data_IF_691434287683
#
_entry.id   IF_691434287683
#
_cell.length_a   1.000
_cell.length_b   1.000
_cell.length_c   1.000
_cell.angle_alpha   90.00
_cell.angle_beta   90.00
_cell.angle_gamma   90.00
#
_symmetry.space_group_name_H-M   'P 1'
#
loop_
_entity.id
_entity.type
_entity.pdbx_description
1 polymer ?
#
# COMPACT_ATOMS: atom_id res chain seq x y z
N UNK A 1 -20.65 11.01 11.63
CA UNK A 1 -19.63 11.16 9.92
C UNK A 1 -20.78 11.01 9.14
N UNK A 2 -20.47 11.73 7.93
CA UNK A 2 -21.20 12.06 7.19
C UNK A 2 -21.70 11.06 6.10
N UNK A 3 -22.60 10.63 5.47
CA UNK A 3 -22.84 10.26 3.80
C UNK A 3 -21.41 10.36 3.12
N UNK A 4 -21.24 11.17 2.62
CA UNK A 4 -20.12 11.75 2.00
C UNK A 4 -18.60 11.02 2.56
N UNK A 5 -18.49 11.21 3.49
CA UNK A 5 -17.20 10.16 4.26
C UNK A 5 -17.34 8.76 3.89
N UNK A 6 -18.60 7.97 4.22
CA UNK A 6 -18.45 6.60 3.85
C UNK A 6 -18.46 6.60 1.94
N UNK A 7 -19.08 7.33 1.31
CA UNK A 7 -18.96 7.30 0.04
C UNK A 7 -17.81 7.09 -0.69
N UNK A 8 -16.65 8.68 0.07
CA UNK A 8 -15.05 8.79 -0.50
C UNK A 8 -14.59 7.81 -0.42
N UNK A 9 -14.89 6.85 1.19
CA UNK A 9 -13.95 5.41 1.78
C UNK A 9 -14.22 4.81 0.98
N UNK A 10 -15.53 3.83 0.53
CA UNK A 10 -15.77 3.29 -0.10
C UNK A 10 -15.21 3.12 -2.17
N UNK A 11 -15.21 4.32 -2.75
CA UNK A 11 -15.19 4.81 -4.11
C UNK A 11 -13.93 4.64 -3.87
N UNK A 12 -13.31 5.12 -2.87
CA UNK A 12 -11.56 5.15 -2.83
C UNK A 12 -11.25 3.94 -2.64
N UNK A 13 -11.70 3.24 -2.07
CA UNK A 13 -11.33 1.51 -1.83
C UNK A 13 -12.08 0.77 -2.86
N UNK A 14 -12.98 0.71 -3.71
CA UNK A 14 -13.01 0.31 -5.29
C UNK A 14 -11.62 0.59 -5.87
N UNK A 15 -11.31 1.99 -6.09
CA UNK A 15 -10.28 2.31 -6.94
C UNK A 15 -9.23 1.91 -6.73
N UNK A 16 -8.43 1.79 -5.30
CA UNK A 16 -7.69 1.10 -4.68
C UNK A 16 -7.49 -0.30 -5.29
N UNK A 17 -8.49 -1.01 -4.20
CA UNK A 17 -8.69 -2.34 -4.81
C UNK A 17 -8.41 -2.71 -6.21
N UNK A 18 -8.98 -2.22 -7.50
CA UNK A 18 -9.15 -2.41 -8.63
C UNK A 18 -7.21 -1.93 -9.07
N UNK A 19 -7.10 -1.20 -8.52
CA UNK A 19 -5.83 -0.87 -9.05
C UNK A 19 -4.80 -1.64 -8.52
N UNK A 20 -4.54 -2.55 -7.42
CA UNK A 20 -4.04 -3.28 -6.69
C UNK A 20 -3.85 -5.11 -7.66
N UNK A 21 -5.73 -4.99 -7.77
CA UNK A 21 -5.74 -6.16 -8.94
C UNK A 21 -4.84 -6.18 -10.14
N UNK A 22 -4.84 -4.96 -10.53
CA UNK A 22 -4.30 -4.84 -12.31
C UNK A 22 -3.10 -4.54 -11.91
N UNK A 23 -2.13 -3.93 -11.21
CA UNK A 23 -0.50 -4.01 -10.69
C UNK A 23 -0.11 -4.89 -10.54
N UNK A 24 -0.52 -5.90 -9.58
CA UNK A 24 -0.28 -7.54 -9.22
C UNK A 24 -0.28 -8.37 -10.23
N UNK A 25 -1.29 -8.47 -11.25
CA UNK A 25 -1.38 -8.87 -12.04
C UNK A 25 -0.64 -8.66 -13.31
N UNK A 26 -0.18 -7.25 -13.62
CA UNK A 26 0.73 -6.85 -14.58
C UNK A 26 2.51 -6.99 -14.47
N UNK A 27 2.50 -7.02 -12.97
CA UNK A 27 3.67 -7.58 -12.34
C UNK A 27 4.15 -8.78 -12.07
N UNK A 28 3.02 -9.85 -12.63
CA UNK A 28 3.38 -11.08 -12.18
C UNK A 28 4.23 -11.98 -13.25
N UNK A 29 4.79 -11.45 -14.04
CA UNK A 29 5.49 -12.49 -14.98
C UNK A 29 7.14 -11.48 -14.92
N UNK A 30 6.94 -10.33 -13.85
CA UNK A 30 8.24 -9.85 -14.06
C UNK A 30 9.38 -10.55 -12.88
N UNK A 31 9.03 -11.33 -11.87
CA UNK A 31 10.04 -12.56 -11.43
C UNK A 31 9.04 -13.70 -11.10
N UNK A 32 8.74 -14.58 -11.41
CA UNK A 32 7.73 -15.77 -11.70
C UNK A 32 8.37 -16.16 -10.21
N UNK A 33 7.28 -16.46 -9.64
CA UNK A 33 6.95 -17.57 -8.15
C UNK A 33 7.01 -16.36 -6.74
N UNK A 34 7.89 -15.06 -7.05
CA UNK A 34 8.07 -14.23 -6.15
C UNK A 34 6.68 -13.12 -6.09
N UNK A 35 6.33 -12.76 -4.92
CA UNK A 35 5.27 -11.73 -5.12
C UNK A 35 5.27 -10.15 -5.33
N UNK A 36 6.03 -10.18 -6.57
CA UNK A 36 6.47 -8.83 -7.08
C UNK A 36 4.92 -7.97 -6.39
N UNK A 37 4.30 -8.23 -7.20
CA UNK A 37 2.95 -7.20 -7.35
C UNK A 37 2.51 -6.62 -5.91
N UNK A 38 1.98 -7.54 -5.01
CA UNK A 38 2.04 -6.87 -3.33
C UNK A 38 2.70 -6.52 -2.91
N UNK A 39 4.58 -6.31 -3.24
CA UNK A 39 5.74 -6.01 -2.60
C UNK A 39 5.28 -4.23 -3.44
N UNK A 40 5.08 -4.28 -4.48
CA UNK A 40 5.27 -3.10 -5.45
C UNK A 40 4.05 -2.07 -4.87
N UNK A 41 3.14 -2.79 -4.91
CA UNK A 41 1.46 -1.88 -3.90
C UNK A 41 1.78 -1.21 -2.79
N UNK A 42 2.41 -2.60 -1.96
CA UNK A 42 2.36 -1.79 -0.33
C UNK A 42 3.95 -1.19 -0.37
N UNK A 43 4.85 -1.09 -0.97
CA UNK A 43 5.82 -0.05 -1.04
C UNK A 43 5.45 1.44 -1.98
N UNK A 44 4.70 1.21 -2.90
CA UNK A 44 4.04 2.48 -3.21
C UNK A 44 3.20 3.09 -2.52
N UNK A 45 1.96 2.39 -1.79
CA UNK A 45 1.45 2.44 -0.81
C UNK A 45 1.91 3.54 0.35
N UNK A 46 3.28 2.73 0.79
CA UNK A 46 3.63 3.51 2.08
C UNK A 46 4.69 4.54 2.04
N UNK A 47 5.33 4.86 0.14
CA UNK A 47 5.69 5.92 0.03
C UNK A 47 4.60 7.04 -0.14
N UNK A 48 3.43 7.09 -0.74
CA UNK A 48 2.31 7.60 -1.06
C UNK A 48 1.42 8.43 0.17
N UNK A 49 1.57 7.22 1.45
CA UNK A 49 0.59 7.86 2.85
C UNK A 49 1.81 8.12 3.40
N UNK A 50 3.12 8.39 3.18
CA UNK A 50 3.95 9.65 3.75
C UNK A 50 3.84 10.88 3.56
N UNK A 51 3.57 10.98 2.22
CA UNK A 51 2.87 12.37 1.60
C UNK A 51 2.01 12.80 1.81
N UNK A 52 0.53 11.96 1.64
CA UNK A 52 -0.60 12.26 2.09
C UNK A 52 -0.64 12.45 3.15
N UNK A 53 -0.22 12.13 4.32
CA UNK A 53 -0.21 11.90 5.84
C UNK A 53 -0.01 13.32 6.17
N UNK A 54 1.21 14.20 5.57
CA UNK A 54 1.41 15.50 5.79
C UNK A 54 0.63 16.68 5.18
N UNK A 55 0.35 16.17 3.89
CA UNK A 55 -0.79 17.34 3.81
C UNK A 55 -2.06 17.07 4.25
N UNK A 56 -2.37 16.04 4.32
CA UNK A 56 -4.02 16.07 5.28
C UNK A 56 -3.63 16.28 7.00
N UNK A 57 -2.89 15.46 7.68
CA UNK A 57 -2.88 15.76 8.84
C UNK A 57 -1.95 17.38 9.64
N UNK A 58 -0.55 17.08 8.84
CA UNK A 58 0.13 18.36 9.07
C UNK A 58 -0.37 19.71 8.87
N UNK A 59 -0.38 19.65 7.42
CA UNK A 59 -0.49 21.31 6.52
C UNK A 59 -1.80 21.45 6.43
N UNK A 60 -2.57 20.47 6.46
CA UNK A 60 -4.44 20.68 6.45
C UNK A 60 -4.46 21.26 4.95
N UNK A 61 -4.00 19.97 4.02
CA UNK A 61 -4.46 21.04 2.32
C UNK A 61 -5.16 19.65 2.01
N UNK A 62 -5.67 18.19 2.57
CA UNK A 62 -6.21 17.80 1.62
C UNK A 62 -7.05 17.47 3.10
N UNK A 63 -8.59 17.78 3.00
CA UNK A 63 -9.52 18.00 4.17
C UNK A 63 -10.22 17.19 3.65
N UNK A 64 -11.68 16.79 4.77
CA UNK A 64 -12.64 15.84 4.71
C UNK A 64 -13.50 16.40 3.52
N UNK A 65 -14.21 14.98 2.50
CA UNK A 65 -14.21 14.03 2.40
C UNK A 65 -12.96 13.41 1.84
N UNK A 66 -12.00 14.08 1.28
CA UNK A 66 -10.84 14.27 0.37
C UNK A 66 -9.84 13.45 1.05
N UNK A 67 -9.55 13.71 2.17
CA UNK A 67 -8.85 12.96 2.98
C UNK A 67 -8.94 11.40 3.13
N UNK A 68 -10.24 10.78 3.58
CA UNK A 68 -10.49 9.40 3.35
C UNK A 68 -10.40 9.16 2.57
N UNK A 69 -11.18 9.94 1.16
CA UNK A 69 -10.57 9.32 -0.16
C UNK A 69 -9.32 8.57 -0.42
N UNK A 70 -8.50 9.48 -0.51
CA UNK A 70 -7.50 9.05 -0.20
C UNK A 70 -6.50 7.85 0.67
N UNK A 71 -6.39 8.39 1.27
CA UNK A 71 -5.39 7.81 2.81
C UNK A 71 -6.67 6.51 3.07
N UNK A 72 -8.00 6.21 3.43
CA UNK A 72 -7.96 5.05 4.13
C UNK A 72 -9.23 4.45 2.55
N UNK A 73 -9.72 5.05 2.00
CA UNK A 73 -10.13 4.06 0.73
C UNK A 73 -8.97 3.89 -0.09
N UNK A 74 -8.20 4.63 -0.62
CA UNK A 74 -7.54 4.35 -1.76
C UNK A 74 -6.68 3.71 -1.73
N UNK A 75 -5.73 4.42 -0.57
CA UNK A 75 -4.73 3.55 0.10
C UNK A 75 -4.83 2.38 1.01
N UNK A 76 -5.79 2.31 1.26
CA UNK A 76 -6.34 1.15 1.84
C UNK A 76 -6.43 0.28 1.50
N UNK A 77 -7.42 0.13 0.19
CA UNK A 77 -7.43 -0.49 -0.80
C UNK A 77 -6.41 -1.19 -1.58
N UNK A 78 -5.40 -0.58 -2.11
CA UNK A 78 -4.04 -0.51 -2.67
C UNK A 78 -3.12 -1.27 -1.89
N UNK A 79 -3.28 -1.01 -0.67
CA UNK A 79 -1.95 -1.86 0.14
C UNK A 79 -3.08 -3.10 0.71
N UNK A 80 -1.77 -4.26 1.29
CA UNK A 80 -2.50 -5.07 1.98
C UNK A 80 -1.29 -5.95 2.65
N UNK A 81 -2.23 -6.23 4.08
CA UNK A 81 -1.29 -6.88 4.95
C UNK A 81 -2.02 -8.77 4.80
N UNK A 82 -3.03 -8.67 4.79
CA UNK A 82 -3.44 -10.50 4.86
C UNK A 82 -2.82 -10.87 3.71
N UNK A 83 -2.95 -10.38 2.48
CA UNK A 83 -1.92 -11.08 0.82
C UNK A 83 -0.80 -11.32 1.30
N UNK A 84 -0.07 -10.31 1.90
CA UNK A 84 1.25 -10.47 2.50
C UNK A 84 1.40 -11.38 3.10
N UNK A 85 0.52 -11.83 4.52
CA UNK A 85 0.55 -12.55 5.23
C UNK A 85 0.89 -14.01 4.40
N UNK A 86 -0.07 -14.01 3.79
CA UNK A 86 -0.42 -15.70 3.23
C UNK A 86 0.49 -15.89 2.53
N UNK A 87 0.77 -15.02 1.20
CA UNK A 87 2.03 -14.97 0.31
C UNK A 87 2.94 -15.83 1.16
N UNK A 88 3.55 -14.83 2.31
CA UNK A 88 4.57 -15.64 2.91
C UNK A 88 4.81 -17.01 3.60
N UNK A 89 3.20 -17.39 4.30
CA UNK A 89 3.59 -19.14 4.40
C UNK A 89 3.21 -19.29 3.56
N UNK A 90 2.98 -19.37 1.96
CA UNK A 90 3.49 -20.24 0.75
C UNK A 90 4.82 -20.21 0.31
N UNK A 91 5.32 -19.43 1.13
CA UNK A 91 6.69 -19.10 0.67
C UNK A 91 7.56 -20.13 1.73
N UNK A 92 6.93 -20.11 2.70
CA UNK A 92 8.02 -20.97 3.80
C UNK A 92 7.20 -22.51 3.79
N UNK A 93 5.90 -22.97 3.23
CA UNK A 93 5.41 -23.98 3.09
C UNK A 93 6.42 -24.88 1.76
N UNK A 94 6.69 -23.82 0.63
CA UNK A 94 7.73 -24.21 -0.45
C UNK A 94 8.60 -24.27 -0.29
N UNK A 95 9.15 -23.84 0.76
CA UNK A 95 10.79 -24.37 1.27
C UNK A 95 11.85 -22.98 0.66
N UNK A 96 11.16 -22.01 0.25
CA UNK A 96 11.23 -20.60 -0.47
C UNK A 96 12.51 -19.85 0.76
N UNK A 97 12.99 -20.03 0.98
CA UNK A 97 13.55 -19.19 2.90
C UNK A 97 14.03 -18.17 2.02
N UNK A 98 15.14 -17.74 1.15
CA UNK A 98 15.56 -16.48 0.36
C UNK A 98 14.57 -15.79 0.32
N UNK A 99 13.58 -16.14 -0.52
CA UNK A 99 12.00 -15.57 -1.63
C UNK A 99 11.21 -14.62 -0.29
N UNK A 100 11.23 -15.73 1.27
CA UNK A 100 10.49 -15.57 2.51
C UNK A 100 11.16 -14.19 3.00
N UNK A 101 12.70 -14.42 3.51
CA UNK A 101 13.53 -13.19 3.95
C UNK A 101 13.63 -12.15 3.12
N UNK A 102 13.39 -11.82 1.75
CA UNK A 102 13.71 -10.74 1.11
C UNK A 102 11.98 -10.12 0.95
N UNK A 103 11.05 -10.76 0.99
CA UNK A 103 10.04 -10.40 0.61
C UNK A 103 9.66 -9.58 2.42
N UNK A 104 9.71 -10.80 3.66
CA UNK A 104 9.62 -10.07 4.63
C UNK A 104 10.38 -8.78 4.74
N UNK A 105 11.52 -8.71 4.48
CA UNK A 105 12.66 -7.28 4.72
C UNK A 105 11.84 -6.21 3.65
N UNK A 106 11.49 -6.72 2.38
CA UNK A 106 11.06 -5.43 1.68
C UNK A 106 9.78 -5.03 1.87
N UNK A 107 8.81 -5.67 2.67
CA UNK A 107 7.77 -5.17 2.70
C UNK A 107 7.66 -4.07 4.52
N UNK A 108 8.35 -4.90 5.38
CA UNK A 108 8.25 -4.74 6.40
C UNK A 108 10.16 -3.31 6.63
N UNK A 109 10.75 -3.37 6.19
CA UNK A 109 12.07 -2.22 6.29
C UNK A 109 12.24 -1.18 4.92
N UNK A 110 12.04 -1.56 3.72
CA UNK A 110 11.74 -0.34 2.86
C UNK A 110 9.76 -0.33 2.61
N UNK A 111 9.40 -0.59 2.97
CA UNK A 111 8.02 0.02 3.41
C UNK A 111 8.00 0.82 4.59
N UNK A 112 9.03 0.72 5.65
CA UNK A 112 8.72 1.94 6.63
C UNK A 112 9.52 2.82 6.27
N UNK A 113 10.94 2.92 5.67
CA UNK A 113 11.84 3.43 4.79
C UNK A 113 10.87 5.02 3.85
N UNK A 114 9.86 4.10 3.09
CA UNK A 114 9.52 4.96 2.35
C UNK A 114 8.45 5.75 2.96
N UNK A 115 8.13 5.61 3.81
CA UNK A 115 6.68 6.34 4.95
C UNK A 115 7.99 7.36 5.05
N UNK A 116 9.26 6.66 5.81
CA UNK A 116 9.99 8.34 7.01
C UNK A 116 10.13 9.18 5.26
N UNK A 117 10.64 8.28 4.03
CA UNK A 117 10.85 9.07 2.89
C UNK A 117 9.47 10.58 1.90
N UNK A 118 8.94 9.28 2.09
CA UNK A 118 7.33 10.35 1.40
C UNK A 118 7.58 11.27 2.91
N UNK A 119 7.27 11.44 4.37
CA UNK A 119 7.17 12.06 5.27
C UNK A 119 8.01 13.32 4.68
N UNK A 120 9.23 13.19 4.60
CA UNK A 120 10.31 13.71 4.56
C UNK A 120 9.88 14.86 3.13
N UNK A 121 9.56 14.54 2.15
CA UNK A 121 9.14 14.78 0.63
C UNK A 121 7.64 15.71 0.74
N UNK A 122 7.16 15.15 1.66
CA UNK A 122 5.57 16.06 1.72
C UNK A 122 5.92 17.22 2.33
N UNK A 123 6.82 17.63 2.92
CA UNK A 123 7.29 18.73 4.06
C UNK A 123 8.15 19.66 3.32
N UNK A 124 8.74 19.21 2.09
CA UNK A 124 8.88 20.63 1.51
C UNK A 124 7.88 21.45 0.75
#
# INVERSE_FOLDING_TARGET
MSVAVYLAVALGGALGSVARFSLSRGLAAVWPGFPVGTLAVNLLGSFLIGILAVWAFDKNIIVSPWREFFITGFLGGLTTFSTFAYENAVLLQSGRYRDLFLYLAGNLLLGFLLVVAGRALGRI
#
